data_IF_948939596660
#
_entry.id   IF_948939596660
#
_cell.length_a   1.000
_cell.length_b   1.000
_cell.length_c   1.000
_cell.angle_alpha   90.00
_cell.angle_beta   90.00
_cell.angle_gamma   90.00
#
_symmetry.space_group_name_H-M   'P 1'
#
loop_
_entity.id
_entity.type
_entity.pdbx_description
1 polymer ?
#
# COMPACT_ATOMS: atom_id res chain seq x y z
N UNK A 1 -72.32 -34.51 56.58
CA UNK A 1 -70.61 -33.81 57.22
C UNK A 1 -69.27 -34.38 56.80
N UNK A 2 -69.22 -34.32 55.79
CA UNK A 2 -67.65 -34.63 55.28
C UNK A 2 -66.09 -33.45 55.17
N UNK A 3 -65.48 -32.92 55.45
CA UNK A 3 -64.64 -32.23 55.10
C UNK A 3 -63.89 -32.38 54.18
N UNK A 4 -63.77 -31.48 52.98
CA UNK A 4 -63.06 -31.65 51.62
C UNK A 4 -61.15 -31.15 52.39
N UNK A 5 -60.63 -32.23 52.11
CA UNK A 5 -58.85 -31.99 51.71
C UNK A 5 -58.02 -31.31 50.67
N UNK A 6 -57.98 -30.22 50.88
CA UNK A 6 -57.00 -29.11 49.81
C UNK A 6 -55.73 -29.56 49.79
N UNK A 7 -55.35 -29.94 48.86
CA UNK A 7 -53.71 -30.43 48.81
C UNK A 7 -53.07 -28.98 47.80
N UNK A 8 -52.30 -28.54 48.69
CA UNK A 8 -51.85 -27.57 48.36
C UNK A 8 -50.39 -27.99 47.06
N UNK A 9 -49.96 -28.10 45.83
CA UNK A 9 -49.01 -28.28 45.46
C UNK A 9 -48.01 -27.05 44.96
N UNK A 10 -47.33 -27.00 45.72
CA UNK A 10 -45.85 -26.23 45.80
C UNK A 10 -45.12 -26.29 44.44
N UNK A 11 -45.03 -26.12 43.14
CA UNK A 11 -44.51 -26.04 42.36
C UNK A 11 -43.12 -24.73 42.11
N UNK A 12 -42.35 -25.95 42.65
CA UNK A 12 -40.87 -25.08 42.95
C UNK A 12 -40.27 -24.88 41.26
N UNK A 13 -40.00 -23.63 40.85
CA UNK A 13 -39.85 -22.88 39.62
C UNK A 13 -38.43 -22.77 39.85
N UNK A 14 -37.48 -23.72 39.52
CA UNK A 14 -35.92 -23.37 39.49
C UNK A 14 -35.68 -22.49 38.38
N UNK A 15 -35.43 -21.49 38.11
CA UNK A 15 -35.05 -19.97 37.08
C UNK A 15 -33.66 -20.46 37.20
N UNK A 16 -33.04 -21.73 36.25
CA UNK A 16 -31.87 -21.53 36.23
C UNK A 16 -31.34 -20.52 35.54
N UNK A 17 -30.83 -18.95 35.83
CA UNK A 17 -29.91 -18.08 35.28
C UNK A 17 -28.88 -18.78 34.60
N UNK A 18 -28.79 -19.06 33.25
CA UNK A 18 -27.74 -18.55 32.33
C UNK A 18 -27.54 -17.51 32.56
N UNK A 19 -25.83 -17.45 33.26
CA UNK A 19 -24.85 -16.24 33.27
C UNK A 19 -24.25 -16.98 31.62
N UNK A 20 -24.58 -16.34 30.67
CA UNK A 20 -24.40 -15.89 29.31
C UNK A 20 -22.78 -15.14 29.76
N UNK A 21 -21.62 -15.95 29.83
CA UNK A 21 -20.61 -15.08 29.96
C UNK A 21 -20.23 -14.31 28.80
N UNK A 22 -20.55 -13.16 29.54
CA UNK A 22 -20.14 -12.08 27.49
C UNK A 22 -18.88 -12.59 28.15
N UNK A 23 -18.33 -13.15 27.14
CA UNK A 23 -17.01 -12.98 26.82
C UNK A 23 -16.31 -11.66 26.75
N UNK A 24 -15.43 -11.46 27.48
CA UNK A 24 -14.81 -10.25 27.44
C UNK A 24 -14.58 -10.03 26.12
N UNK A 25 -15.03 -8.38 25.15
CA UNK A 25 -14.64 -8.70 24.13
C UNK A 25 -12.88 -8.12 24.33
N UNK A 26 -12.21 -9.02 23.23
CA UNK A 26 -10.73 -8.29 23.72
C UNK A 26 -10.42 -6.98 22.96
N UNK A 27 -9.33 -6.60 23.46
CA UNK A 27 -8.92 -5.24 23.36
C UNK A 27 -8.94 -4.58 21.38
N UNK A 28 -9.32 -3.62 21.06
CA UNK A 28 -9.16 -3.35 19.66
C UNK A 28 -7.56 -3.13 19.81
N UNK A 29 -7.19 -3.98 18.44
CA UNK A 29 -6.06 -3.29 18.26
C UNK A 29 -5.51 -2.78 16.68
N UNK A 30 -4.98 -1.67 16.65
CA UNK A 30 -4.61 -1.04 15.58
C UNK A 30 -3.10 -1.21 14.91
N UNK A 31 -2.88 -1.70 13.55
CA UNK A 31 -1.72 -1.80 13.32
C UNK A 31 -0.80 -0.55 12.23
N UNK A 32 0.19 0.15 13.10
CA UNK A 32 1.13 1.00 12.21
C UNK A 32 2.36 1.06 11.59
N UNK A 33 2.56 0.78 10.20
CA UNK A 33 3.71 0.55 9.68
C UNK A 33 4.12 1.95 8.64
N UNK A 34 5.74 2.12 9.54
CA UNK A 34 6.05 3.15 8.88
C UNK A 34 6.64 3.37 7.55
N UNK A 35 6.71 4.40 6.92
CA UNK A 35 7.90 4.09 6.06
C UNK A 35 9.30 4.03 6.73
N UNK A 36 10.39 3.70 5.49
CA UNK A 36 11.37 3.64 5.64
C UNK A 36 12.26 2.73 3.94
N UNK A 37 11.72 3.32 2.93
CA UNK A 37 11.37 2.71 1.45
C UNK A 37 12.29 0.87 1.58
N UNK A 38 13.43 0.66 1.29
CA UNK A 38 13.77 -0.92 1.19
C UNK A 38 13.55 -1.63 2.92
N UNK A 39 13.53 -0.58 3.83
CA UNK A 39 13.87 -1.02 5.20
C UNK A 39 12.14 -1.58 5.96
N UNK A 40 11.37 -1.04 5.20
CA UNK A 40 10.23 -1.38 5.25
C UNK A 40 9.85 -2.90 4.96
N UNK A 41 10.52 -3.72 4.75
CA UNK A 41 10.22 -5.04 4.52
C UNK A 41 10.52 -5.45 5.80
N UNK A 42 11.05 -5.13 6.78
CA UNK A 42 11.29 -5.32 8.07
C UNK A 42 9.35 -5.49 9.20
N UNK A 43 8.47 -4.90 7.98
CA UNK A 43 7.26 -4.83 8.37
C UNK A 43 6.51 -6.64 8.01
N UNK A 44 7.52 -7.30 7.32
CA UNK A 44 6.96 -8.67 6.94
C UNK A 44 6.99 -9.13 8.26
N UNK A 45 8.32 -9.74 8.52
CA UNK A 45 8.58 -10.13 9.82
C UNK A 45 8.09 -9.68 10.66
N UNK A 46 7.77 -8.81 11.36
CA UNK A 46 6.58 -8.30 12.18
C UNK A 46 4.90 -8.91 11.67
N UNK A 47 4.55 -9.41 10.73
CA UNK A 47 3.47 -9.63 9.88
C UNK A 47 3.55 -11.18 10.79
N UNK A 48 4.66 -12.05 10.24
CA UNK A 48 4.99 -13.16 10.38
C UNK A 48 5.20 -13.84 12.13
N UNK A 49 5.10 -12.77 12.76
CA UNK A 49 4.99 -13.12 14.46
C UNK A 49 3.87 -13.28 14.76
N UNK A 50 2.82 -12.15 14.47
CA UNK A 50 1.55 -11.82 14.55
C UNK A 50 1.07 -12.64 13.80
N UNK A 51 0.78 -13.85 12.84
CA UNK A 51 0.26 -14.68 12.44
C UNK A 51 0.98 -15.88 13.39
N UNK A 52 2.06 -15.99 13.92
CA UNK A 52 2.29 -17.25 14.38
C UNK A 52 1.71 -17.12 15.78
N UNK A 53 2.04 -16.62 16.37
CA UNK A 53 1.13 -15.77 17.88
C UNK A 53 -0.60 -15.41 17.97
N UNK A 54 -1.08 -15.67 17.08
CA UNK A 54 -2.91 -15.19 16.88
C UNK A 54 -3.21 -14.07 16.66
N UNK A 55 -2.56 -12.92 17.01
CA UNK A 55 -2.63 -11.76 16.91
C UNK A 55 -3.37 -11.14 16.44
N UNK A 56 -5.04 -10.84 16.28
CA UNK A 56 -5.75 -10.33 15.35
C UNK A 56 -5.61 -8.92 15.37
N UNK A 57 -5.64 -8.25 14.29
CA UNK A 57 -5.83 -6.63 13.87
C UNK A 57 -6.80 -6.25 13.65
N UNK A 58 -7.26 -5.06 13.61
CA UNK A 58 -9.24 -5.13 13.56
C UNK A 58 -8.61 -3.59 12.18
N UNK A 59 -7.30 -2.44 11.99
CA UNK A 59 -7.09 -2.12 11.38
C UNK A 59 -5.34 -1.46 11.10
N UNK A 60 -5.42 -1.21 9.72
CA UNK A 60 -3.97 -1.37 9.50
C UNK A 60 -3.97 -0.08 9.01
N UNK A 61 -2.99 1.14 9.60
CA UNK A 61 -2.22 2.47 8.73
C UNK A 61 -0.83 2.52 8.37
N UNK A 62 -0.90 2.92 7.34
CA UNK A 62 0.87 2.86 6.77
C UNK A 62 1.01 3.86 5.58
N UNK A 63 2.53 4.16 5.87
CA UNK A 63 2.87 5.25 4.71
C UNK A 63 4.07 4.39 4.23
N UNK A 64 4.34 5.05 3.00
CA UNK A 64 5.59 4.38 1.99
C UNK A 64 5.43 3.01 1.92
N UNK A 65 7.22 2.95 2.11
CA UNK A 65 6.51 0.94 1.97
C UNK A 65 5.78 0.70 2.96
N UNK A 66 5.98 1.10 4.35
CA UNK A 66 4.60 0.72 5.29
C UNK A 66 3.17 0.61 4.40
N UNK A 67 2.69 1.65 3.90
CA UNK A 67 1.83 1.36 3.17
C UNK A 67 1.49 0.38 1.94
N UNK A 68 2.44 -0.11 1.11
CA UNK A 68 2.81 -1.43 0.87
C UNK A 68 2.08 -2.27 1.42
N UNK A 69 3.02 -2.66 2.09
CA UNK A 69 2.98 -3.65 2.99
C UNK A 69 1.27 -4.21 3.46
N UNK A 70 1.18 -3.22 3.97
CA UNK A 70 -0.19 -2.80 4.62
C UNK A 70 -1.31 -3.30 3.56
N UNK A 71 -0.97 -2.70 2.52
CA UNK A 71 -1.78 -2.34 1.26
C UNK A 71 -1.89 -4.28 1.25
N UNK A 72 -0.65 -4.40 0.76
CA UNK A 72 -0.67 -6.18 -0.10
C UNK A 72 -1.40 -6.99 1.18
N UNK A 73 -0.74 -6.80 2.82
CA UNK A 73 -1.73 -7.56 3.46
C UNK A 73 -3.06 -7.35 3.82
N UNK A 74 -3.58 -6.14 3.35
CA UNK A 74 -5.25 -6.09 3.35
C UNK A 74 -6.30 -6.88 2.13
N UNK A 75 -5.50 -6.67 1.04
CA UNK A 75 -5.59 -7.30 -0.28
C UNK A 75 -5.69 -8.79 -0.30
N UNK A 76 -5.19 -9.27 0.69
CA UNK A 76 -5.22 -10.63 1.59
C UNK A 76 -3.61 -11.48 0.95
N UNK A 77 -3.19 -10.88 0.49
CA UNK A 77 -1.61 -11.55 0.15
C UNK A 77 -0.93 -12.12 2.05
N UNK A 78 -0.36 -13.12 2.90
CA UNK A 78 0.06 -13.90 3.26
C UNK A 78 1.53 -12.80 3.55
N UNK A 79 2.28 -12.90 4.92
CA UNK A 79 3.97 -12.66 5.09
C UNK A 79 4.49 -13.11 4.37
N UNK A 80 4.19 -14.59 4.35
CA UNK A 80 5.28 -15.10 3.27
C UNK A 80 5.13 -14.92 1.26
N UNK A 81 3.92 -15.16 1.52
CA UNK A 81 3.90 -14.31 0.13
C UNK A 81 5.07 -13.19 -0.37
N UNK A 82 3.93 -12.01 0.24
CA UNK A 82 4.78 -10.76 0.21
C UNK A 82 6.35 -11.44 0.86
N UNK A 83 7.33 -11.85 1.30
CA UNK A 83 8.54 -11.98 1.58
C UNK A 83 8.86 -12.53 0.01
N UNK A 84 8.38 -13.62 -0.22
CA UNK A 84 8.57 -14.34 -1.86
C UNK A 84 8.60 -13.16 -2.53
N UNK A 85 7.57 -12.55 -2.78
CA UNK A 85 7.45 -11.75 -3.71
C UNK A 85 7.91 -10.18 -4.06
N UNK A 86 8.13 -9.52 -3.00
CA UNK A 86 9.28 -8.63 -2.85
C UNK A 86 10.84 -9.16 -2.80
N UNK A 87 11.21 -10.21 -2.30
CA UNK A 87 12.15 -10.61 -1.96
C UNK A 87 12.67 -11.04 -3.67
N UNK A 88 11.63 -11.25 -4.68
CA UNK A 88 12.58 -12.11 -5.96
C UNK A 88 11.80 -10.79 -7.07
N UNK A 89 11.31 -9.23 -6.59
CA UNK A 89 11.05 -8.21 -7.64
C UNK A 89 13.04 -7.98 -8.03
N UNK A 90 13.07 -7.44 -9.41
CA UNK A 90 13.94 -7.04 -9.78
C UNK A 90 13.56 -4.78 -9.52
N UNK A 91 14.31 -5.12 -8.09
CA UNK A 91 13.62 -3.64 -7.98
C UNK A 91 14.64 -2.73 -9.10
N UNK A 92 15.75 -2.91 -9.17
CA UNK A 92 16.56 -1.81 -9.80
C UNK A 92 15.79 -1.82 -11.80
N UNK A 93 15.11 -2.73 -12.17
CA UNK A 93 14.36 -3.01 -13.61
C UNK A 93 12.90 -1.57 -12.98
N UNK A 94 12.15 -2.21 -11.54
CA UNK A 94 11.44 -1.77 -11.20
C UNK A 94 11.52 -0.18 -10.82
N UNK A 95 12.48 0.66 -10.69
CA UNK A 95 12.95 1.98 -10.50
C UNK A 95 13.56 2.44 -11.57
N UNK A 96 13.97 1.82 -12.87
CA UNK A 96 14.49 2.28 -14.01
C UNK A 96 13.56 2.90 -14.88
N UNK A 97 12.08 2.56 -14.52
CA UNK A 97 11.09 3.21 -15.59
C UNK A 97 11.42 3.35 -17.24
N UNK A 98 12.29 2.45 -17.71
CA UNK A 98 12.64 2.46 -19.00
C UNK A 98 12.06 1.29 -19.94
N UNK A 99 11.08 1.00 -20.78
CA UNK A 99 10.18 0.11 -21.47
C UNK A 99 11.77 -0.93 -22.07
N UNK A 100 11.17 -1.92 -22.04
CA UNK A 100 12.56 -2.71 -23.03
C UNK A 100 12.53 -2.20 -24.39
N UNK A 101 13.97 -1.93 -25.12
CA UNK A 101 14.08 -1.52 -26.01
C UNK A 101 13.13 -2.16 -27.04
N UNK A 102 13.14 -3.39 -27.07
CA UNK A 102 12.13 -4.09 -28.19
C UNK A 102 10.77 -3.13 -28.34
N UNK A 103 10.27 -3.24 -27.20
CA UNK A 103 8.82 -2.58 -27.01
C UNK A 103 8.49 -0.88 -27.29
N UNK A 104 10.21 -0.32 -26.91
CA UNK A 104 10.08 1.23 -27.33
C UNK A 104 9.60 1.80 -29.26
N UNK A 105 8.98 2.40 -29.16
CA UNK A 105 8.70 3.22 -30.93
C UNK A 105 9.70 3.31 -31.73
N UNK A 106 10.01 3.60 -32.72
CA UNK A 106 11.15 3.76 -33.76
C UNK A 106 11.61 5.06 -33.18
N UNK A 107 10.90 5.82 -33.22
CA UNK A 107 10.84 7.56 -32.38
C UNK A 107 11.54 6.99 -31.32
N UNK A 108 11.40 6.91 -30.56
CA UNK A 108 11.89 6.62 -28.89
C UNK A 108 13.34 6.19 -29.38
N UNK A 109 13.33 4.61 -30.31
CA UNK A 109 14.75 4.00 -30.35
C UNK A 109 15.78 5.17 -30.95
N UNK A 110 15.05 5.82 -31.63
CA UNK A 110 16.11 6.99 -32.47
C UNK A 110 16.58 8.20 -31.19
N UNK A 111 15.63 8.66 -30.32
CA UNK A 111 16.07 9.92 -29.54
C UNK A 111 17.22 9.00 -28.49
N UNK A 112 16.86 8.15 -27.89
CA UNK A 112 17.39 6.87 -26.97
C UNK A 112 19.03 6.48 -27.47
N UNK A 113 19.40 6.89 -28.50
CA UNK A 113 20.58 6.78 -29.32
C UNK A 113 21.44 7.77 -28.72
N UNK A 114 20.80 8.98 -29.08
CA UNK A 114 21.22 10.36 -29.47
C UNK A 114 21.39 11.31 -28.02
N UNK A 115 20.53 10.98 -27.02
CA UNK A 115 20.37 11.61 -26.02
C UNK A 115 20.06 11.04 -24.83
N UNK A 116 20.99 11.36 -23.35
CA UNK A 116 20.65 10.71 -22.01
C UNK A 116 19.00 10.34 -21.66
N UNK A 117 18.81 9.37 -21.41
CA UNK A 117 16.96 9.29 -21.14
C UNK A 117 17.14 10.24 -19.89
N UNK A 118 15.52 10.53 -19.85
CA UNK A 118 15.20 11.37 -18.64
C UNK A 118 15.92 13.25 -18.35
N UNK A 119 16.68 13.01 -19.92
CA UNK A 119 17.32 14.40 -19.87
C UNK A 119 16.13 15.20 -21.25
N UNK A 120 15.05 14.74 -21.04
CA UNK A 120 14.05 15.98 -21.62
C UNK A 120 13.56 16.72 -20.74
N UNK A 121 13.25 18.26 -21.95
CA UNK A 121 13.03 19.31 -21.89
C UNK A 121 11.83 19.19 -22.75
N UNK A 122 10.16 20.35 -21.95
CA UNK A 122 9.63 20.41 -23.12
C UNK A 122 9.41 21.95 -22.83
N UNK A 123 8.36 22.63 -24.05
CA UNK A 123 8.11 23.87 -23.96
C UNK A 123 6.82 24.24 -23.77
N UNK A 124 6.07 24.50 -22.73
CA UNK A 124 4.67 25.15 -22.51
C UNK A 124 4.82 26.58 -22.85
N UNK A 125 3.29 26.72 -22.78
CA UNK A 125 3.53 28.47 -23.11
C UNK A 125 3.88 29.06 -22.03
N UNK A 126 3.69 28.51 -20.76
CA UNK A 126 4.90 29.66 -19.70
C UNK A 126 6.03 29.47 -19.67
N UNK A 127 6.83 28.88 -20.15
CA UNK A 127 8.37 28.65 -20.31
C UNK A 127 8.62 27.20 -20.57
N UNK A 128 10.29 26.79 -19.97
CA UNK A 128 10.75 25.52 -19.90
C UNK A 128 10.53 24.90 -18.98
N UNK A 129 9.72 23.23 -19.26
CA UNK A 129 9.19 22.61 -18.27
C UNK A 129 10.38 21.59 -18.38
N UNK A 130 10.43 20.53 -16.83
CA UNK A 130 11.27 19.70 -17.04
C UNK A 130 10.63 18.37 -16.18
N UNK A 131 10.99 16.94 -16.31
CA UNK A 131 9.93 16.12 -15.82
C UNK A 131 10.13 16.07 -13.76
N UNK A 132 8.91 16.49 -13.42
CA UNK A 132 8.52 16.23 -11.71
C UNK A 132 9.51 14.82 -10.80
N UNK A 133 10.00 14.21 -11.33
CA UNK A 133 10.39 13.34 -10.79
C UNK A 133 12.01 12.59 -11.93
N UNK A 134 12.70 11.70 -10.88
CA UNK A 134 13.44 10.77 -11.92
C UNK A 134 12.50 10.00 -12.63
N UNK A 135 11.95 9.68 -11.97
CA UNK A 135 10.88 8.12 -12.55
C UNK A 135 9.22 9.02 -12.56
N UNK A 136 9.00 8.48 -13.27
CA UNK A 136 7.54 8.71 -13.81
C UNK A 136 6.70 7.29 -12.59
N UNK A 137 7.37 6.15 -12.07
CA UNK A 137 7.01 5.37 -11.48
C UNK A 137 6.12 4.25 -12.02
N UNK A 138 5.61 3.92 -13.30
CA UNK A 138 5.08 3.54 -14.72
C UNK A 138 5.17 1.80 -14.49
N UNK A 139 6.55 1.17 -13.92
CA UNK A 139 6.82 0.01 -13.48
C UNK A 139 6.57 -0.57 -12.32
N UNK A 140 6.98 0.42 -11.26
CA UNK A 140 6.24 -0.02 -9.77
C UNK A 140 4.74 0.39 -9.98
N UNK A 141 4.13 0.99 -10.67
CA UNK A 141 2.63 0.53 -10.47
C UNK A 141 1.72 -0.25 -11.18
N UNK A 142 2.44 -1.09 -12.29
CA UNK A 142 2.47 -2.23 -12.25
C UNK A 142 2.60 -3.13 -12.00
N UNK A 143 4.08 -3.59 -11.01
CA UNK A 143 4.10 -4.21 -9.82
C UNK A 143 3.38 -4.40 -8.85
N UNK A 144 2.27 -3.30 -8.38
CA UNK A 144 1.46 -3.26 -7.50
C UNK A 144 0.31 -3.82 -8.20
N UNK A 145 -0.28 -3.31 -9.12
CA UNK A 145 -1.37 -4.27 -9.94
C UNK A 145 -1.29 -5.89 -9.69
N UNK A 146 0.01 -5.85 -9.85
CA UNK A 146 0.28 -7.50 -10.10
C UNK A 146 0.68 -8.18 -8.77
N UNK A 147 0.70 -7.44 -7.32
CA UNK A 147 0.95 -7.90 -5.97
C UNK A 147 -0.23 -8.15 -5.67
N UNK A 148 -1.12 -7.19 -5.76
CA UNK A 148 -2.64 -6.99 -4.92
C UNK A 148 -3.72 -7.61 -6.54
N UNK A 149 -2.94 -8.10 -7.65
CA UNK A 149 -4.17 -8.62 -8.46
C UNK A 149 -5.17 -7.86 -9.04
N UNK A 150 -5.08 -6.79 -9.16
CA UNK A 150 -6.00 -5.77 -9.69
C UNK A 150 -6.34 -5.95 -11.11
N UNK A 151 -5.92 -6.89 -11.75
CA UNK A 151 -5.94 -7.14 -13.43
C UNK A 151 -7.18 -8.52 -12.79
N UNK A 152 -7.60 -9.13 -11.85
CA UNK A 152 -8.79 -9.85 -11.41
C UNK A 152 -10.14 -8.89 -11.32
N UNK A 153 -9.83 -7.54 -10.54
CA UNK A 153 -11.02 -6.46 -10.45
C UNK A 153 -9.88 -5.53 -9.54
N UNK A 154 -9.81 -3.86 -9.94
CA UNK A 154 -9.26 -3.45 -8.96
C UNK A 154 -9.85 -3.21 -7.31
N UNK A 155 -8.96 -3.65 -6.80
CA UNK A 155 -9.70 -3.35 -5.15
C UNK A 155 -9.75 -2.32 -4.43
N UNK A 156 -10.86 -2.11 -4.22
CA UNK A 156 -11.23 -0.51 -3.56
C UNK A 156 -10.80 -0.41 -2.27
N UNK A 157 -10.21 0.23 -1.47
CA UNK A 157 -9.90 0.62 0.03
C UNK A 157 -11.12 0.32 0.84
N UNK A 158 -12.53 0.56 0.24
CA UNK A 158 -13.49 0.98 0.99
C UNK A 158 -14.24 -0.45 1.09
N UNK A 159 -13.74 -1.38 0.35
CA UNK A 159 -14.59 -2.95 0.11
C UNK A 159 -13.56 -3.75 0.75
N UNK A 160 -12.15 -3.58 1.39
CA UNK A 160 -11.34 -4.09 2.17
C UNK A 160 -11.62 -5.15 3.38
N UNK A 161 -11.69 -5.99 3.61
CA UNK A 161 -12.38 -6.81 4.69
C UNK A 161 -12.01 -6.24 5.96
N UNK A 162 -10.12 -5.97 5.73
CA UNK A 162 -9.27 -5.54 7.02
C UNK A 162 -9.03 -3.87 7.01
N UNK A 163 -9.83 -3.37 7.37
CA UNK A 163 -9.98 -1.57 7.04
C UNK A 163 -7.99 -1.04 6.90
N UNK A 164 -8.26 -0.68 5.65
CA UNK A 164 -6.83 -0.32 5.79
C UNK A 164 -6.69 1.72 5.06
N UNK A 165 -5.77 2.42 5.64
CA UNK A 165 -5.47 3.74 5.38
C UNK A 165 -4.11 4.07 5.10
N UNK A 166 -3.80 4.51 4.05
CA UNK A 166 -2.63 4.70 3.37
C UNK A 166 -2.25 6.42 3.74
N UNK A 167 -0.94 7.20 3.88
CA UNK A 167 -1.03 8.47 4.40
C UNK A 167 -0.41 8.57 2.71
N UNK A 168 -0.60 9.86 2.51
CA UNK A 168 0.31 11.07 1.34
C UNK A 168 -0.11 12.54 2.37
N UNK A 169 1.12 13.13 1.37
CA UNK A 169 1.11 15.02 1.02
C UNK A 169 0.69 15.47 0.45
N UNK A 170 -0.70 16.37 0.67
CA UNK A 170 -0.69 17.26 -0.33
C UNK A 170 0.68 18.04 -0.91
N UNK A 171 0.81 18.12 -1.86
CA UNK A 171 2.38 19.15 -2.20
C UNK A 171 1.78 20.21 -2.29
N UNK A 172 1.04 21.13 -2.66
CA UNK A 172 0.24 22.52 -2.93
C UNK A 172 0.08 23.00 -1.50
N UNK A 173 0.16 21.99 -0.84
CA UNK A 173 -0.58 22.88 0.62
C UNK A 173 0.32 22.52 1.94
N UNK A 174 0.65 21.36 1.87
CA UNK A 174 1.60 20.25 2.96
C UNK A 174 0.68 19.48 3.61
N UNK A 175 -0.73 19.51 3.25
CA UNK A 175 -1.85 18.79 4.20
C UNK A 175 -1.56 17.28 4.17
N UNK A 176 -1.47 16.95 5.56
CA UNK A 176 -1.94 15.36 5.34
C UNK A 176 -3.50 14.87 4.67
N UNK A 177 -3.05 13.81 3.68
CA UNK A 177 -4.07 13.33 3.06
C UNK A 177 -4.19 12.31 3.43
N UNK A 178 -5.29 11.45 3.97
CA UNK A 178 -5.28 10.12 4.94
C UNK A 178 -6.47 9.57 3.54
N UNK A 179 -5.80 8.37 2.59
CA UNK A 179 -6.91 7.51 1.69
C UNK A 179 -7.70 6.20 2.53
N UNK A 180 -8.67 6.23 2.26
CA UNK A 180 -9.51 5.74 3.16
C UNK A 180 -10.25 4.66 1.95
N UNK A 181 -10.58 5.26 0.87
CA UNK A 181 -11.20 5.00 -0.22
C UNK A 181 -10.64 4.81 -1.51
N UNK A 182 -11.14 4.51 -2.53
CA UNK A 182 -11.02 4.50 -4.39
C UNK A 182 -9.93 3.60 -4.24
N UNK A 183 -8.93 3.27 -5.41
CA UNK A 183 -8.01 2.41 -5.96
C UNK A 183 -7.17 2.27 -4.89
N UNK A 184 -6.84 0.75 -4.20
CA UNK A 184 -5.80 0.56 -3.60
C UNK A 184 -4.42 0.91 -4.10
N UNK A 185 -4.07 0.82 -5.31
CA UNK A 185 -2.94 0.40 -6.39
C UNK A 185 -2.38 2.23 -6.26
N UNK A 186 -3.30 2.99 -6.54
CA UNK A 186 -3.13 4.84 -6.88
C UNK A 186 -2.61 4.69 -5.17
N UNK A 187 -3.70 4.59 -3.96
CA UNK A 187 -3.36 4.97 -3.11
C UNK A 187 -1.68 4.36 -2.14
N UNK A 188 -1.10 3.08 -2.68
CA UNK A 188 -0.06 2.71 -2.40
C UNK A 188 0.96 3.63 -3.37
N UNK A 189 0.92 4.01 -4.71
CA UNK A 189 1.69 4.63 -5.85
C UNK A 189 1.64 6.51 -4.45
N UNK A 190 1.01 6.46 -4.75
CA UNK A 190 0.66 8.24 -3.84
C UNK A 190 1.42 8.24 -2.65
N UNK A 191 1.17 7.04 -1.96
CA UNK A 191 1.82 7.36 -0.18
C UNK A 191 3.60 7.01 -0.82
N UNK A 192 4.02 6.47 -1.70
CA UNK A 192 5.53 6.12 -2.07
C UNK A 192 5.91 7.00 -3.18
N UNK A 193 5.07 8.25 -3.16
CA UNK A 193 5.87 9.28 -4.21
C UNK A 193 6.61 10.01 -3.70
N UNK A 194 8.10 9.49 -3.34
CA UNK A 194 8.94 10.42 -2.78
C UNK A 194 9.38 11.43 -3.36
N UNK A 195 9.68 12.60 -3.13
CA UNK A 195 9.86 14.18 -3.93
C UNK A 195 11.41 13.84 -4.43
N UNK A 196 11.45 13.99 -5.53
CA UNK A 196 12.91 13.96 -6.59
C UNK A 196 13.44 12.50 -6.63
N UNK A 197 12.40 11.48 -6.47
CA UNK A 197 12.54 10.46 -6.75
C UNK A 197 11.76 9.75 -7.96
N UNK A 198 10.70 9.82 -7.40
CA UNK A 198 9.09 9.18 -8.00
C UNK A 198 8.49 10.69 -8.17
N UNK A 199 7.84 10.80 -9.58
CA UNK A 199 6.74 11.83 -9.83
C UNK A 199 5.33 11.97 -9.20
N UNK A 200 5.12 12.94 -8.44
CA UNK A 200 3.98 13.33 -7.84
C UNK A 200 2.40 12.28 -8.30
N UNK A 201 1.87 11.73 -7.53
CA UNK A 201 0.35 11.33 -8.52
C UNK A 201 -0.60 12.57 -8.06
N UNK A 202 -1.48 12.74 -9.46
CA UNK A 202 -2.53 13.39 -9.24
C UNK A 202 -3.33 13.02 -9.53
N UNK A 203 -4.29 12.87 -7.88
CA UNK A 203 -5.37 11.69 -7.64
C UNK A 203 -6.59 12.42 -7.25
N UNK A 204 -7.25 12.49 -7.40
CA UNK A 204 -9.19 13.48 -7.10
C UNK A 204 -8.54 15.17 -6.73
N UNK A 205 -7.63 15.45 -7.47
CA UNK A 205 -7.86 16.94 -7.37
C UNK A 205 -6.28 17.52 -6.59
N UNK A 206 -5.63 16.79 -6.14
CA UNK A 206 -4.78 16.84 -4.78
C UNK A 206 -3.27 16.52 -6.04
N UNK A 207 -2.26 16.77 -5.61
CA UNK A 207 -0.89 16.57 -6.45
C UNK A 207 -0.33 15.89 -4.80
N UNK A 208 -0.49 14.21 -4.87
CA UNK A 208 -0.16 13.70 -3.66
C UNK A 208 1.96 13.21 -3.93
N UNK A 209 2.28 13.33 -3.12
CA UNK A 209 3.50 12.92 -2.62
C UNK A 209 3.37 11.94 -1.67
N UNK A 210 4.92 11.56 -1.26
CA UNK A 210 5.14 10.55 0.19
C UNK A 210 4.79 11.13 1.31
N UNK A 211 3.68 10.15 2.18
CA UNK A 211 3.10 11.02 3.23
C UNK A 211 4.04 10.42 4.57
N UNK A 212 5.57 10.24 4.32
CA UNK A 212 6.51 10.28 5.09
C UNK A 212 7.10 11.61 5.96
N UNK A 213 6.58 12.84 4.75
CA UNK A 213 7.04 14.44 5.24
C UNK A 213 5.80 14.49 6.31
N UNK A 214 4.79 14.18 6.60
CA UNK A 214 3.32 14.85 6.99
C UNK A 214 3.62 13.94 8.41
N UNK A 215 2.92 12.55 8.30
CA UNK A 215 2.81 11.56 8.98
C UNK A 215 3.37 10.33 8.66
N UNK A 216 4.54 9.71 8.98
CA UNK A 216 5.21 8.81 8.88
C UNK A 216 5.08 7.62 9.87
N UNK A 217 4.35 7.79 10.70
CA UNK A 217 3.69 6.98 11.76
C UNK A 217 2.32 6.98 12.15
N UNK A 218 1.52 7.01 11.63
CA UNK A 218 -0.26 7.40 11.29
C UNK A 218 -0.93 6.25 13.25
N UNK A 219 -0.13 6.76 13.94
CA UNK A 219 -0.58 6.56 15.20
C UNK A 219 -2.43 6.88 15.17
N UNK A 220 -2.52 8.22 15.24
CA UNK A 220 -4.24 8.87 15.16
C UNK A 220 -4.68 8.30 14.54
N UNK A 221 -4.40 8.18 13.18
CA UNK A 221 -5.35 7.55 11.98
C UNK A 221 -5.53 5.93 12.48
N UNK A 222 -4.85 4.95 13.40
CA UNK A 222 -5.25 3.96 13.57
C UNK A 222 -5.81 3.80 14.80
N UNK A 223 -5.99 4.61 15.65
CA UNK A 223 -6.86 5.06 16.85
C UNK A 223 -8.40 5.76 16.27
N UNK A 224 -8.51 6.33 15.19
CA UNK A 224 -9.58 7.00 14.65
C UNK A 224 -10.54 5.66 13.79
N UNK A 225 -9.46 5.34 12.96
CA UNK A 225 -10.12 4.13 12.26
C UNK A 225 -10.97 3.05 12.46
N UNK A 226 -10.48 2.55 13.90
CA UNK A 226 -11.21 1.09 14.21
C UNK A 226 -11.52 1.23 15.99
N UNK A 227 -11.05 2.83 16.14
CA UNK A 227 -11.14 2.75 17.81
C UNK A 227 -10.32 2.09 18.89
N UNK A 228 -8.80 1.81 18.25
CA UNK A 228 -8.07 0.99 18.79
C UNK A 228 -7.94 1.57 20.01
N UNK A 229 -7.68 0.43 20.43
CA UNK A 229 -7.41 0.73 22.33
C UNK A 229 -5.97 0.45 22.27
N UNK A 230 -5.66 -0.36 21.60
CA UNK A 230 -3.79 -0.82 21.86
C UNK A 230 -3.25 -0.70 20.32
N UNK A 231 -2.31 0.31 20.27
CA UNK A 231 -1.62 0.46 18.85
C UNK A 231 -0.22 -0.14 18.86
N UNK A 232 0.10 -1.03 17.85
CA UNK A 232 1.41 -1.99 17.78
C UNK A 232 1.72 -1.09 16.37
N UNK A 233 2.86 -0.24 16.39
CA UNK A 233 3.58 0.58 15.85
C UNK A 233 5.22 -0.11 15.70
N UNK A 234 5.15 -0.08 14.13
CA UNK A 234 6.88 -0.59 13.63
C UNK A 234 7.30 0.68 12.79
N UNK A 235 8.68 1.32 13.42
CA UNK A 235 9.22 2.48 13.14
C UNK A 235 10.87 1.74 12.30
N UNK A 236 10.46 2.14 11.13
CA UNK A 236 11.48 1.57 10.20
C UNK A 236 12.48 2.76 9.47
N UNK A 237 11.80 4.03 10.12
CA UNK A 237 12.58 5.38 9.14
C UNK A 237 14.40 5.24 9.23
N UNK A 238 15.26 5.65 8.59
CA UNK A 238 15.95 5.71 8.31
C UNK A 238 16.79 7.03 9.12
N UNK A 239 17.77 7.11 10.13
CA UNK A 239 18.48 7.58 11.10
C UNK A 239 19.15 9.05 9.96
N UNK A 240 19.10 9.91 10.59
CA UNK A 240 19.57 11.49 10.07
C UNK A 240 20.98 11.50 9.78
N UNK A 241 21.52 11.60 8.86
CA UNK A 241 23.23 11.48 8.52
C UNK A 241 23.63 12.32 9.61
N UNK A 242 25.09 12.32 10.09
CA UNK A 242 25.80 13.08 10.76
C UNK A 242 25.94 14.21 9.54
N UNK A 243 25.97 15.64 9.98
CA UNK A 243 26.27 17.01 9.24
C UNK A 243 27.28 16.83 7.70
N UNK A 244 28.31 16.47 8.56
CA UNK A 244 29.43 15.67 7.47
C UNK A 244 29.24 15.05 6.29
N UNK A 245 28.27 14.16 6.46
CA UNK A 245 27.81 13.02 5.63
C UNK A 245 27.01 13.39 4.20
N UNK A 246 26.28 14.77 4.89
CA UNK A 246 25.45 15.43 4.15
C UNK A 246 26.16 16.52 3.39
N UNK A 247 26.05 15.58 1.99
CA UNK A 247 26.93 16.30 0.69
C UNK A 247 26.02 16.83 -0.11
N UNK A 248 26.20 17.81 -1.41
CA UNK A 248 25.17 17.47 -2.44
C UNK A 248 23.80 17.97 -2.63
N UNK A 249 23.46 18.22 -3.65
CA UNK A 249 22.02 18.45 -3.58
C UNK A 249 20.84 17.77 -3.42
N UNK A 250 21.06 16.35 -3.81
CA UNK A 250 20.78 15.42 -3.40
C UNK A 250 20.60 15.20 -1.69
N UNK A 251 21.43 14.80 -1.60
CA UNK A 251 21.61 14.35 0.03
C UNK A 251 21.39 15.17 1.10
N UNK A 252 21.81 16.75 0.43
CA UNK A 252 20.53 18.12 1.33
C UNK A 252 19.19 17.85 1.46
N UNK A 253 18.85 17.43 -0.33
CA UNK A 253 17.15 17.24 -0.21
C UNK A 253 16.24 16.03 0.51
N UNK A 254 17.42 14.86 0.69
CA UNK A 254 17.08 13.45 1.20
C UNK A 254 17.41 14.08 3.28
N UNK A 255 18.11 14.98 3.67
CA UNK A 255 18.06 15.15 4.93
C UNK A 255 17.17 15.83 5.32
N UNK A 256 16.81 17.13 4.16
CA UNK A 256 15.57 18.33 4.70
C UNK A 256 14.31 17.06 4.70
N UNK A 257 14.36 15.92 3.87
CA UNK A 257 13.55 14.95 4.18
C UNK A 257 13.00 14.42 5.33
N UNK A 258 14.40 13.83 5.37
CA UNK A 258 14.43 13.13 6.57
C UNK A 258 14.40 13.75 8.40
N UNK A 259 14.31 15.29 8.05
CA UNK A 259 13.72 15.97 9.00
C UNK A 259 12.97 16.17 9.73
N UNK A 260 11.95 16.43 8.58
CA UNK A 260 10.44 16.61 8.43
C UNK A 260 9.45 15.13 8.82
N UNK A 261 10.59 14.40 8.58
CA UNK A 261 10.23 12.90 9.05
C UNK A 261 10.05 12.63 10.40
N UNK A 262 11.60 12.84 10.78
CA UNK A 262 12.02 12.60 12.09
C UNK A 262 11.05 13.32 13.29
N UNK A 263 10.96 14.58 12.95
CA UNK A 263 9.92 15.90 13.65
C UNK A 263 8.68 14.95 13.78
N UNK A 264 8.07 14.82 12.68
CA UNK A 264 6.41 14.13 12.64
C UNK A 264 6.41 12.72 13.83
N UNK A 265 7.45 11.54 13.04
CA UNK A 265 7.84 10.60 14.10
C UNK A 265 7.57 10.83 15.39
N UNK A 266 8.36 12.16 16.16
CA UNK A 266 8.60 11.97 17.13
C UNK A 266 7.12 12.86 17.65
N UNK A 267 6.28 13.17 17.28
CA UNK A 267 5.04 13.62 17.43
C UNK A 267 3.98 12.46 17.66
N UNK A 268 4.38 11.79 16.72
CA UNK A 268 3.42 10.35 16.71
C UNK A 268 3.77 9.66 18.07
N UNK A 269 5.07 9.19 18.22
CA UNK A 269 5.73 8.63 19.66
C UNK A 269 5.20 8.85 20.48
N UNK A 270 5.04 10.63 20.86
CA UNK A 270 4.89 11.36 22.28
C UNK A 270 3.64 11.05 22.41
N UNK A 271 2.87 10.36 21.63
CA UNK A 271 0.93 10.20 22.09
C UNK A 271 0.98 8.72 22.24
N UNK A 272 2.47 7.58 21.99
CA UNK A 272 2.14 6.81 22.62
C UNK A 272 1.32 6.28 23.87
N UNK A 273 0.94 5.18 24.20
CA UNK A 273 0.51 4.55 25.78
C UNK A 273 1.19 3.81 26.01
N UNK A 274 1.07 3.22 27.40
CA UNK A 274 2.12 2.08 28.44
C UNK A 274 1.35 1.51 27.85
N UNK A 275 0.29 0.89 27.29
CA UNK A 275 -0.29 -0.67 26.35
C UNK A 275 0.70 -0.56 25.24
N UNK A 276 0.67 0.46 24.15
CA UNK A 276 0.78 0.19 23.11
C UNK A 276 2.50 -0.60 22.57
N UNK A 277 2.63 -0.89 21.87
CA UNK A 277 3.58 -1.61 21.59
C UNK A 277 4.36 -1.14 20.68
N UNK A 278 5.85 -0.74 20.56
CA UNK A 278 6.54 0.10 20.21
C UNK A 278 7.51 -0.99 19.50
N UNK A 279 8.11 -1.07 18.53
CA UNK A 279 9.10 -2.18 17.13
C UNK A 279 9.93 -0.94 16.63
N UNK A 280 11.10 -1.39 16.82
CA UNK A 280 11.59 -0.31 15.80
C UNK A 280 13.29 -1.59 15.67
N UNK A 281 13.15 -2.09 14.49
CA UNK A 281 14.27 -3.26 13.82
C UNK A 281 15.40 -2.67 14.10
N UNK A 282 16.82 -3.24 14.53
CA UNK A 282 17.97 -2.66 14.34
C UNK A 282 18.26 -2.59 12.86
N UNK A 283 18.12 -1.50 12.17
CA UNK A 283 18.28 -1.79 10.71
C UNK A 283 19.61 -0.58 10.38
N UNK A 284 20.41 -0.46 10.96
CA UNK A 284 21.35 0.91 11.00
C UNK A 284 22.20 0.79 9.78
N UNK A 285 22.14 0.02 9.39
CA UNK A 285 23.57 -0.71 8.18
C UNK A 285 22.65 -0.72 7.15
N UNK A 286 21.02 -1.00 6.83
CA UNK A 286 20.42 -0.95 5.68
C UNK A 286 19.86 0.38 4.96
N UNK A 287 20.52 0.73 3.99
CA UNK A 287 19.76 2.13 3.96
C UNK A 287 18.29 2.13 3.12
N UNK A 288 17.26 3.16 3.15
CA UNK A 288 16.38 3.27 2.31
C UNK A 288 16.20 2.60 1.06
N UNK A 289 17.34 2.65 0.17
CA UNK A 289 17.58 2.60 -1.29
C UNK A 289 18.23 0.69 -1.19
N UNK A 290 18.78 0.05 -0.40
CA UNK A 290 18.98 -1.28 -0.49
C UNK A 290 17.89 -2.37 -0.87
N UNK A 291 17.07 -2.31 -1.49
CA UNK A 291 16.22 -3.34 -2.04
C UNK A 291 16.76 -4.33 -2.39
N UNK A 292 18.09 -5.04 -2.90
CA UNK A 292 18.67 -5.89 -2.66
C UNK A 292 18.61 -6.96 -1.12
N UNK A 293 18.37 -5.79 0.16
CA UNK A 293 18.69 -6.53 0.97
C UNK A 293 17.05 -6.49 1.85
N UNK A 294 15.75 -6.49 1.11
CA UNK A 294 14.85 -6.59 1.85
C UNK A 294 14.53 -8.09 2.32
N UNK A 295 14.75 -9.10 1.81
CA UNK A 295 15.06 -10.47 2.52
C UNK A 295 15.64 -10.45 4.34
N UNK A 296 16.60 -9.60 4.25
CA UNK A 296 17.47 -9.30 5.34
C UNK A 296 16.75 -8.39 6.13
N UNK A 297 16.20 -7.50 5.46
CA UNK A 297 15.16 -6.25 6.40
C UNK A 297 13.99 -7.56 7.41
N UNK A 298 13.64 -8.42 6.34
CA UNK A 298 12.03 -9.19 6.77
C UNK A 298 12.91 -9.46 8.22
N UNK A 299 13.88 -10.34 8.40
CA UNK A 299 14.75 -11.26 9.11
C UNK A 299 14.89 -9.90 10.43
N UNK A 300 15.56 -9.45 10.30
CA UNK A 300 15.41 -8.23 11.22
C UNK A 300 14.43 -7.61 11.86
N UNK A 301 13.57 -7.61 11.24
CA UNK A 301 12.17 -7.38 11.47
C UNK A 301 11.02 -7.74 12.89
N UNK A 302 11.60 -9.62 11.75
CA UNK A 302 11.23 -10.32 12.49
C UNK A 302 11.97 -11.18 14.34
N UNK A 303 13.18 -10.83 14.26
CA UNK A 303 14.33 -10.76 15.45
C UNK A 303 13.62 -9.57 16.54
N UNK A 304 13.50 -8.39 15.81
CA UNK A 304 12.71 -7.21 16.65
C UNK A 304 11.26 -7.75 17.13
N UNK A 305 10.43 -8.12 16.80
CA UNK A 305 8.73 -8.75 16.91
C UNK A 305 9.06 -9.69 17.98
N UNK A 306 10.18 -10.92 17.25
CA UNK A 306 10.57 -11.95 19.08
C UNK A 306 10.60 -11.24 19.98
N UNK A 307 11.53 -10.37 20.08
CA UNK A 307 12.06 -9.55 21.47
C UNK A 307 11.15 -8.99 21.43
N UNK A 308 9.60 -9.01 21.40
CA UNK A 308 8.66 -8.59 22.35
C UNK A 308 7.31 -9.12 21.97
N UNK A 309 7.80 -11.04 21.70
CA UNK A 309 6.95 -11.86 21.94
C UNK A 309 5.77 -11.75 23.01
N UNK A 310 6.45 -11.28 24.23
CA UNK A 310 5.69 -11.77 25.70
C UNK A 310 4.45 -10.84 25.99
N UNK A 311 4.55 -9.57 24.93
CA UNK A 311 3.76 -8.82 24.74
C UNK A 311 2.57 -8.39 24.06
N UNK A 312 3.12 -9.40 22.46
CA UNK A 312 2.60 -9.31 21.62
C UNK A 312 1.56 -10.79 22.04
N UNK A 313 2.35 -11.64 22.40
CA UNK A 313 1.69 -12.92 23.02
C UNK A 313 0.31 -12.82 24.25
N UNK A 314 0.53 -11.03 24.81
CA UNK A 314 -0.75 -11.48 25.48
C UNK A 314 -1.56 -10.55 24.64
N UNK A 315 -1.75 -10.57 23.47
CA UNK A 315 -2.84 -9.67 22.37
C UNK A 315 -2.99 -10.66 22.04
N UNK A 316 -2.48 -11.76 21.99
CA UNK A 316 -3.08 -13.51 20.95
C UNK A 316 -4.89 -13.99 21.28
N UNK A 317 -5.55 -14.68 20.56
CA UNK A 317 -6.74 -15.19 20.70
C UNK A 317 -6.63 -16.77 20.27
N UNK A 318 -7.57 -17.34 21.16
CA UNK A 318 -7.24 -19.14 21.20
C UNK A 318 -7.25 -19.02 19.27
N UNK A 319 -7.19 -20.52 18.66
CA UNK A 319 -7.34 -21.18 17.77
C UNK A 319 -8.48 -20.92 16.88
N UNK A 320 -9.60 -20.60 17.68
CA UNK A 320 -10.98 -20.94 17.03
C UNK A 320 -11.42 -19.16 16.78
N UNK A 321 -10.89 -18.51 17.90
CA UNK A 321 -10.85 -16.73 17.56
C UNK A 321 -10.15 -16.43 16.68
N UNK A 322 -8.88 -16.85 16.72
CA UNK A 322 -7.85 -16.45 15.61
C UNK A 322 -8.80 -17.10 13.82
N UNK A 323 -9.13 -17.75 13.76
CA UNK A 323 -9.84 -18.81 12.77
C UNK A 323 -11.15 -17.92 12.29
N UNK A 324 -11.78 -17.42 13.17
CA UNK A 324 -12.89 -15.98 13.00
C UNK A 324 -12.73 -15.23 12.06
N UNK A 325 -11.21 -14.42 13.01
CA UNK A 325 -11.04 -13.00 12.39
C UNK A 325 -10.45 -13.53 10.93
N UNK A 326 -9.43 -14.24 10.78
CA UNK A 326 -9.10 -14.92 9.40
C UNK A 326 -10.49 -14.95 8.39
N UNK A 327 -11.54 -15.53 8.75
CA UNK A 327 -12.53 -15.50 7.71
C UNK A 327 -13.31 -14.04 7.57
N UNK A 328 -12.97 -13.37 8.64
CA UNK A 328 -13.58 -12.01 8.77
C UNK A 328 -12.94 -11.16 7.66
N UNK A 329 -11.59 -11.22 7.67
CA UNK A 329 -10.78 -10.69 7.16
C UNK A 329 -10.39 -11.26 5.76
N UNK A 330 -10.76 -11.90 5.35
CA UNK A 330 -10.83 -13.40 3.76
C UNK A 330 -11.10 -12.66 2.75
N UNK A 331 -9.81 -11.99 1.75
CA UNK A 331 -10.20 -11.53 0.84
C UNK A 331 -10.99 -12.69 -0.53
N UNK A 332 -12.06 -12.53 -1.15
CA UNK A 332 -12.27 -13.23 -2.04
C UNK A 332 -11.54 -12.83 -3.21
N UNK A 333 -10.56 -13.52 -4.00
CA UNK A 333 -9.63 -13.09 -5.36
C UNK A 333 -11.14 -13.67 -6.23
N UNK A 334 -11.18 -13.11 -7.20
CA UNK A 334 -12.11 -13.31 -8.22
C UNK A 334 -11.68 -13.98 -9.33
N UNK A 335 -12.31 -15.01 -9.75
CA UNK A 335 -11.54 -15.37 -11.04
C UNK A 335 -11.34 -14.33 -12.03
N UNK A 336 -10.24 -15.06 -12.95
CA UNK A 336 -10.26 -13.92 -14.18
C UNK A 336 -11.36 -13.44 -15.15
N UNK A 337 -11.59 -12.12 -14.98
CA UNK A 337 -12.58 -11.50 -16.02
C UNK A 337 -12.33 -11.64 -17.54
N UNK A 338 -13.50 -12.28 -17.79
CA UNK A 338 -13.75 -11.59 -19.31
C UNK A 338 -14.02 -10.33 -19.83
N UNK A 339 -13.50 -9.74 -20.88
CA UNK A 339 -13.62 -8.08 -20.93
C UNK A 339 -15.01 -8.08 -21.59
N UNK A 340 -15.37 -6.90 -21.06
CA UNK A 340 -16.69 -6.68 -22.18
C UNK A 340 -16.65 -5.46 -22.93
N UNK A 341 -15.81 -4.69 -22.33
CA UNK A 341 -15.38 -3.58 -23.01
C UNK A 341 -14.41 -2.84 -22.56
N UNK A 342 -13.33 -2.55 -23.56
CA UNK A 342 -12.26 -1.35 -23.58
C UNK A 342 -12.40 -0.38 -23.67
N UNK A 343 -11.97 0.71 -22.44
CA UNK A 343 -12.32 2.20 -22.54
C UNK A 343 -10.78 2.66 -22.26
N UNK A 344 -10.53 3.67 -22.83
CA UNK A 344 -9.40 4.74 -23.01
C UNK A 344 -10.13 6.45 -22.80
N UNK A 345 -9.01 6.40 -21.01
CA UNK A 345 -9.43 7.80 -20.85
C UNK A 345 -8.41 8.19 -20.10
N UNK A 346 -8.92 9.92 -20.02
CA UNK A 346 -7.67 10.59 -19.85
C UNK A 346 -6.37 11.24 -20.90
N UNK A 347 -7.01 11.22 -22.13
CA UNK A 347 -6.97 11.93 -23.67
C UNK A 347 -7.12 13.23 -23.68
N UNK A 348 -5.87 14.07 -23.85
CA UNK A 348 -6.86 15.56 -24.19
C UNK A 348 -6.24 15.90 -25.19
N UNK A 349 -4.72 15.44 -25.98
CA UNK A 349 -4.28 15.82 -27.32
C UNK A 349 -3.97 14.81 -28.24
N UNK A 350 -3.63 13.54 -27.71
CA UNK A 350 -3.19 11.94 -28.57
C UNK A 350 -4.74 11.79 -28.25
N UNK A 351 -4.93 10.90 -30.16
CA UNK A 351 -6.31 10.41 -30.41
C UNK A 351 -6.36 9.11 -29.75
N UNK A 352 -7.37 8.65 -29.43
CA UNK A 352 -7.59 7.52 -28.72
C UNK A 352 -7.17 6.04 -29.35
N UNK A 353 -7.19 6.35 -30.63
CA UNK A 353 -6.42 5.14 -31.70
C UNK A 353 -4.92 4.94 -31.56
N UNK A 354 -4.21 5.67 -31.36
CA UNK A 354 -2.99 5.52 -30.93
C UNK A 354 -2.91 4.69 -29.81
N UNK A 355 -3.68 4.96 -28.70
CA UNK A 355 -3.48 4.16 -27.48
C UNK A 355 -3.90 2.22 -28.15
N UNK A 356 -5.30 2.32 -28.69
CA UNK A 356 -6.11 1.17 -28.89
C UNK A 356 -5.23 0.28 -29.68
N UNK A 357 -4.31 0.80 -30.90
CA UNK A 357 -3.39 -0.22 -31.58
C UNK A 357 -2.68 -0.95 -30.92
N UNK A 358 -2.55 -0.61 -29.92
CA UNK A 358 -1.40 -0.94 -29.05
C UNK A 358 -1.92 -2.08 -28.19
N UNK A 359 -3.25 -2.07 -27.98
CA UNK A 359 -4.08 -2.94 -27.44
C UNK A 359 -4.82 -4.35 -28.28
N UNK A 360 -4.29 -5.70 -27.33
CA UNK A 360 -4.48 -6.75 -27.86
C UNK A 360 -5.18 -7.50 -27.42
N UNK A 361 -5.88 -7.01 -26.08
CA UNK A 361 -7.37 -7.33 -25.91
C UNK A 361 -8.23 -7.49 -26.73
N UNK A 362 -9.36 -8.78 -26.42
CA UNK A 362 -10.05 -8.58 -27.45
C UNK A 362 -11.32 -8.64 -26.50
N UNK A 363 -12.63 -8.21 -26.64
CA UNK A 363 -13.61 -7.91 -26.08
C UNK A 363 -14.73 -8.94 -26.55
N UNK A 364 -15.08 -9.93 -25.22
CA UNK A 364 -15.12 -11.14 -24.72
C UNK A 364 -14.18 -11.93 -24.87
N UNK A 365 -12.98 -11.81 -24.60
CA UNK A 365 -11.84 -13.02 -24.44
C UNK A 365 -11.52 -13.01 -22.74
N UNK A 366 -11.12 -13.76 -22.14
CA UNK A 366 -10.15 -13.30 -21.10
C UNK A 366 -9.33 -12.61 -20.76
N UNK A 367 -9.40 -11.82 -19.72
CA UNK A 367 -7.91 -11.25 -19.66
C UNK A 367 -6.71 -12.16 -19.36
N UNK A 368 -5.61 -11.69 -20.28
CA UNK A 368 -4.29 -11.77 -19.96
C UNK A 368 -3.24 -10.92 -19.81
N UNK A 369 -3.03 -10.62 -18.37
CA UNK A 369 -2.14 -9.75 -17.97
C UNK A 369 -0.81 -9.68 -18.15
N UNK A 370 -0.44 -10.73 -18.81
CA UNK A 370 1.44 -10.51 -19.14
C UNK A 370 1.09 -9.52 -20.36
N UNK A 371 -0.07 -10.03 -21.19
CA UNK A 371 -0.07 -9.20 -22.19
C UNK A 371 -0.73 -7.80 -22.50
N UNK A 372 -1.52 -7.81 -21.51
CA UNK A 372 -1.98 -6.52 -21.13
C UNK A 372 -0.64 -5.62 -20.55
N UNK A 373 -0.19 -5.77 -19.72
CA UNK A 373 1.32 -5.12 -18.96
C UNK A 373 2.17 -4.85 -20.07
N UNK A 374 2.55 -5.93 -21.38
CA UNK A 374 2.84 -5.34 -22.52
C UNK A 374 2.91 -4.07 -23.54
N UNK A 375 1.41 -4.01 -23.68
CA UNK A 375 0.94 -3.26 -24.07
C UNK A 375 0.71 -1.66 -23.78
N UNK A 376 0.88 -1.91 -22.09
CA UNK A 376 0.83 -0.72 -21.52
C UNK A 376 1.88 -0.03 -21.53
N UNK A 377 3.05 -1.05 -21.43
CA UNK A 377 4.45 -0.56 -21.69
C UNK A 377 4.84 -0.04 -23.31
N UNK A 378 4.45 -0.53 -24.14
CA UNK A 378 4.55 -0.01 -25.47
C UNK A 378 3.70 1.15 -25.76
N UNK A 379 2.24 1.42 -24.62
CA UNK A 379 1.71 2.66 -25.20
C UNK A 379 2.72 3.80 -24.52
N UNK A 380 3.58 3.76 -23.03
CA UNK A 380 4.06 4.21 -22.59
C UNK A 380 5.65 4.46 -23.41
N UNK A 381 6.04 3.17 -24.22
CA UNK A 381 7.13 3.78 -25.15
C UNK A 381 7.09 4.49 -26.19
N UNK A 382 5.44 4.93 -26.82
CA UNK A 382 6.00 5.77 -27.63
C UNK A 382 6.31 7.30 -27.08
N UNK A 383 6.28 7.53 -26.13
CA UNK A 383 7.14 8.72 -25.47
C UNK A 383 6.24 9.89 -25.43
N UNK A 384 4.84 9.67 -25.23
CA UNK A 384 3.66 10.85 -24.97
C UNK A 384 3.03 10.98 -23.82
N UNK A 385 3.63 9.85 -23.22
CA UNK A 385 2.90 9.59 -21.86
C UNK A 385 3.60 10.32 -20.02
N UNK A 386 3.63 10.44 -19.71
CA UNK A 386 3.91 10.38 -18.41
C UNK A 386 3.75 9.40 -17.71
N UNK A 387 2.40 8.49 -17.57
CA UNK A 387 2.12 7.51 -17.38
C UNK A 387 1.08 6.66 -18.05
N UNK A 388 1.02 5.28 -18.06
CA UNK A 388 -0.08 4.77 -18.71
C UNK A 388 -0.34 3.76 -17.69
N UNK A 389 -1.74 3.90 -17.05
CA UNK A 389 -2.50 2.87 -15.92
C UNK A 389 -3.32 2.20 -16.70
N UNK A 390 -3.97 1.30 -15.95
CA UNK A 390 -5.26 0.19 -16.41
C UNK A 390 -5.84 -0.34 -15.15
N UNK A 391 -7.02 -0.09 -14.96
CA UNK A 391 -8.23 -1.05 -14.39
C UNK A 391 -9.04 -1.84 -14.29
N UNK A 392 -9.61 -2.86 -13.92
CA UNK A 392 -10.70 -3.51 -14.20
C UNK A 392 -11.83 -3.22 -13.65
N UNK A 393 -12.77 -2.89 -14.20
CA UNK A 393 -13.88 -2.41 -13.42
C UNK A 393 -15.30 -3.15 -13.64
N UNK A 394 -15.86 -3.41 -12.41
CA UNK A 394 -17.14 -4.30 -12.34
C UNK A 394 -18.01 -3.08 -12.60
N UNK A 395 -18.76 -2.58 -13.84
CA UNK A 395 -20.31 -2.03 -13.95
C UNK A 395 -20.70 -2.90 -14.34
N UNK A 396 -22.15 -2.69 -12.93
CA UNK A 396 -23.01 -3.41 -12.81
C UNK A 396 -23.27 -5.06 -14.17
N UNK A 397 -22.50 -5.61 -13.45
CA UNK A 397 -21.80 -6.87 -14.04
C UNK A 397 -20.86 -7.19 -15.44
N UNK A 398 -20.56 -6.03 -15.62
CA UNK A 398 -19.55 -5.92 -16.70
C UNK A 398 -18.63 -5.74 -16.73
N UNK A 399 -17.49 -6.38 -16.94
CA UNK A 399 -16.14 -6.51 -16.97
C UNK A 399 -16.04 -5.47 -17.79
N UNK A 400 -14.74 -3.69 -17.22
CA UNK A 400 -14.96 -3.16 -18.18
C UNK A 400 -12.87 -2.59 -17.76
N UNK A 401 -12.76 -2.97 -18.59
CA UNK A 401 -10.90 -2.67 -18.33
C UNK A 401 -10.85 -0.76 -19.35
N UNK A 402 -10.48 -0.41 -18.43
CA UNK A 402 -10.20 0.85 -18.50
C UNK A 402 -8.38 1.13 -18.56
N UNK A 403 -8.37 1.64 -19.56
CA UNK A 403 -6.73 2.10 -19.48
C UNK A 403 -6.43 3.59 -19.52
N UNK A 404 -6.02 3.92 -19.30
CA UNK A 404 -5.83 5.72 -18.15
C UNK A 404 -4.21 6.04 -18.62
N UNK A 405 -4.12 6.27 -19.80
CA UNK A 405 -2.84 7.47 -19.95
C UNK A 405 -2.61 8.65 -19.78
N UNK A 406 -1.60 9.15 -19.10
CA UNK A 406 -1.66 10.35 -18.50
C UNK A 406 -0.53 10.89 -19.70
N UNK A 407 -0.86 12.03 -19.96
CA UNK A 407 -0.06 13.08 -21.22
C UNK A 407 1.28 13.80 -20.72
N UNK A 408 2.38 13.70 -21.64
CA UNK A 408 3.07 15.01 -21.08
C UNK A 408 2.75 16.05 -21.25
N UNK A 409 3.23 17.35 -20.35
CA UNK A 409 2.55 18.28 -20.32
C UNK A 409 3.28 19.05 -21.11
N UNK A 410 4.14 18.77 -22.00
CA UNK A 410 4.89 19.28 -22.78
C UNK A 410 4.87 18.78 -23.75
#
# INVERSE_FOLDING_TARGET
MRPCFLRAAAAALSCTLAFTSAAAERPRVGLVLGGGGARGAAHIGLLEVLEELRVPVDCVAGTSMGALVAGAWAAGLSPAQMREQLGHADWADLFSDEPVYGELSFRSKRLSQRFLPGSEAGVHAGGAVTPSGVMSGQKIKLFFNQLVRADTGEPMLEQLPLPVSMIATDIGNGERVVLRDGSLTQAMRASMSVPGLLAPLEYRGHKLVDGGLVDNLPVAEARERCGAEIVIVANVGTPLLPADQVTGLFGISAQVIGLLTEQNVRASLATLQARDIYLRPDLADIGASDFERVAEAADRGRAAAEALRPRLAALAVDAAGYARWQRRIAVRVPDVPRIDEVRVSGLEHVSEEVVRRHLRQRVGAPLERDALEQDVLRIYGDGWYESVDYEVLDDAGRHVLRVMPVEKSW
#
